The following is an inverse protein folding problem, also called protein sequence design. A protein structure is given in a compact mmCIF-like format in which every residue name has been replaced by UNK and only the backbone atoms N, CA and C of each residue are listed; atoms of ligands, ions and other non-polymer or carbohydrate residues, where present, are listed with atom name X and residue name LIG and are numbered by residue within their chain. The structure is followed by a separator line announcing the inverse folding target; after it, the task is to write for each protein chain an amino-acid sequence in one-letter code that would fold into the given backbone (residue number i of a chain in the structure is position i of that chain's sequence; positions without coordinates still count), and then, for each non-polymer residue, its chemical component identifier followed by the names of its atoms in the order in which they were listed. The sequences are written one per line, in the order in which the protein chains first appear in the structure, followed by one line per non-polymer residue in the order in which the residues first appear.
data_IF_473169999309
#
_entry.id   IF_473169999309
#
_cell.length_a   1.000
_cell.length_b   1.000
_cell.length_c   1.000
_cell.angle_alpha   90.00
_cell.angle_beta   90.00
_cell.angle_gamma   90.00
#
_symmetry.space_group_name_H-M   'P 1'
#
loop_
_entity.id
_entity.type
_entity.pdbx_description
1 polymer ?
#
# COMPACT_ATOMS: atom_id res chain seq x y z
N UNK A 1 -10.49 -11.03 -12.63
CA UNK A 1 -10.26 -10.77 -14.21
C UNK A 1 -11.03 -9.07 -14.26
N UNK A 2 -10.28 -8.33 -13.82
CA UNK A 2 -10.86 -6.54 -13.41
C UNK A 2 -12.01 -6.66 -14.88
N UNK A 3 -13.77 -6.61 -14.89
CA UNK A 3 -14.09 -6.21 -15.87
C UNK A 3 -13.93 -4.02 -15.82
N UNK A 4 -12.91 -3.79 -15.99
CA UNK A 4 -12.96 -2.15 -15.69
C UNK A 4 -13.44 -1.82 -17.53
N UNK A 5 -14.21 -0.92 -16.73
CA UNK A 5 -15.84 0.07 -17.87
C UNK A 5 -14.53 0.76 -17.94
N UNK A 6 -14.65 1.69 -19.48
CA UNK A 6 -14.13 2.85 -19.61
C UNK A 6 -14.65 4.20 -19.12
N UNK A 7 -13.47 5.04 -19.03
CA UNK A 7 -13.76 6.47 -18.69
C UNK A 7 -15.30 6.75 -19.77
N UNK A 8 -15.93 7.42 -19.69
CA UNK A 8 -17.23 7.94 -20.73
C UNK A 8 -17.10 9.35 -21.21
N UNK A 9 -15.57 9.83 -20.90
CA UNK A 9 -15.13 11.15 -21.62
C UNK A 9 -14.30 11.24 -22.57
N UNK A 10 -14.86 11.55 -23.78
CA UNK A 10 -14.68 11.29 -25.06
C UNK A 10 -13.22 11.51 -25.06
N UNK A 11 -12.33 9.99 -25.68
CA UNK A 11 -11.24 10.06 -25.97
C UNK A 11 -10.00 9.95 -24.86
N UNK A 12 -10.91 9.26 -23.52
CA UNK A 12 -10.13 8.78 -22.64
C UNK A 12 -10.03 7.18 -22.58
N UNK A 13 -8.61 6.49 -22.81
CA UNK A 13 -8.35 5.37 -22.75
C UNK A 13 -8.63 5.04 -20.97
N UNK A 14 -8.71 5.50 -19.97
CA UNK A 14 -8.38 5.39 -18.69
C UNK A 14 -10.04 4.26 -18.27
N UNK A 15 -9.50 3.65 -16.76
CA UNK A 15 -10.47 2.42 -16.46
C UNK A 15 -11.54 3.69 -15.65
N UNK A 16 -12.86 3.80 -15.47
CA UNK A 16 -13.70 4.59 -14.67
C UNK A 16 -13.22 4.36 -13.32
N UNK A 17 -13.39 5.22 -12.62
CA UNK A 17 -13.69 5.52 -10.69
C UNK A 17 -14.43 4.39 -10.14
N UNK A 18 -14.05 3.61 -9.18
CA UNK A 18 -15.24 3.26 -8.63
C UNK A 18 -16.36 3.96 -8.42
N UNK A 19 -17.50 3.82 -8.05
CA UNK A 19 -19.19 4.67 -8.24
C UNK A 19 -19.00 5.57 -8.90
N UNK A 20 -18.61 5.89 -9.85
CA UNK A 20 -18.46 7.01 -11.22
C UNK A 20 -18.22 6.03 -12.46
N UNK A 21 -19.17 7.03 -13.42
CA UNK A 21 -18.80 6.70 -14.91
C UNK A 21 -17.84 7.04 -15.40
N UNK A 22 -17.20 7.92 -14.73
CA UNK A 22 -16.06 8.26 -15.25
C UNK A 22 -14.86 7.69 -14.59
N UNK A 23 -13.49 8.13 -15.04
CA UNK A 23 -12.19 8.22 -14.42
C UNK A 23 -11.98 9.09 -13.13
N UNK A 24 -11.00 9.50 -12.01
CA UNK A 24 -10.92 10.60 -10.92
C UNK A 24 -10.96 11.62 -11.57
N UNK A 25 -10.08 11.93 -12.71
CA UNK A 25 -9.67 13.26 -13.67
C UNK A 25 -10.33 13.74 -14.52
N UNK A 26 -11.47 13.24 -14.51
CA UNK A 26 -12.84 13.76 -15.05
C UNK A 26 -14.44 13.65 -14.13
N UNK A 27 -13.74 13.61 -13.19
CA UNK A 27 -15.20 13.36 -12.40
C UNK A 27 -15.47 14.67 -12.07
N UNK A 28 -17.14 14.96 -11.77
CA UNK A 28 -17.87 16.58 -11.70
C UNK A 28 -17.11 16.91 -10.43
N UNK A 29 -17.16 16.35 -9.50
CA UNK A 29 -16.48 16.75 -7.77
C UNK A 29 -15.39 15.69 -7.41
N UNK A 30 -14.61 15.99 -7.93
CA UNK A 30 -13.59 14.94 -7.43
C UNK A 30 -12.80 14.90 -5.58
N UNK A 31 -13.42 16.39 -5.16
CA UNK A 31 -13.23 16.39 -4.12
C UNK A 31 -14.46 15.78 -2.63
N UNK A 32 -15.75 15.70 -3.35
CA UNK A 32 -16.55 15.26 -2.38
C UNK A 32 -16.79 13.50 -3.10
N UNK A 33 -15.81 13.47 -3.83
CA UNK A 33 -15.49 11.48 -4.66
C UNK A 33 -14.76 10.76 -2.97
N UNK A 34 -14.37 11.75 -2.21
CA UNK A 34 -13.51 10.70 -1.07
C UNK A 34 -14.70 10.34 0.25
N UNK A 35 -15.83 11.46 0.11
CA UNK A 35 -16.95 11.17 0.70
C UNK A 35 -17.59 10.12 0.55
N UNK A 36 -17.75 9.70 -0.62
CA UNK A 36 -18.48 8.30 -0.74
C UNK A 36 -17.86 7.11 -1.40
N UNK A 37 -16.68 7.23 -1.05
CA UNK A 37 -15.54 5.95 -0.85
C UNK A 37 -16.07 5.70 1.14
N UNK A 38 -15.94 6.67 1.52
CA UNK A 38 -15.96 6.12 3.34
C UNK A 38 -17.66 5.93 3.38
N UNK A 39 -18.18 6.53 2.58
CA UNK A 39 -19.93 6.04 3.03
C UNK A 39 -20.09 4.35 2.60
N UNK A 40 -19.48 4.33 1.11
CA UNK A 40 -19.52 2.70 0.84
C UNK A 40 -18.46 2.17 1.72
N UNK A 41 -17.29 1.97 2.46
CA UNK A 41 -16.66 1.68 3.32
C UNK A 41 -17.49 1.67 4.69
N UNK A 42 -17.98 2.09 4.97
CA UNK A 42 -18.64 2.21 6.54
C UNK A 42 -19.80 1.00 6.54
N UNK A 43 -19.95 0.56 5.42
CA UNK A 43 -21.60 -0.71 5.05
C UNK A 43 -21.06 -2.12 4.83
N UNK A 44 -19.65 -1.66 4.40
CA UNK A 44 -18.67 -3.04 3.93
C UNK A 44 -17.46 -3.77 4.63
N UNK A 45 -18.07 -5.05 5.07
CA UNK A 45 -16.74 -5.67 5.46
C UNK A 45 -16.19 -6.80 4.57
N UNK A 46 -16.55 -6.45 3.14
CA UNK A 46 -15.77 -7.24 1.99
C UNK A 46 -15.82 -6.26 0.76
N UNK A 47 -14.12 -5.81 -0.10
CA UNK A 47 -14.12 -5.19 -0.70
C UNK A 47 -13.76 -6.04 -1.92
N UNK A 48 -14.02 -5.49 -3.37
CA UNK A 48 -13.94 -6.83 -4.18
C UNK A 48 -13.79 -5.43 -5.50
N UNK A 49 -12.88 -5.67 -5.52
CA UNK A 49 -12.19 -5.09 -7.44
C UNK A 49 -12.52 -3.68 -7.54
N UNK A 50 -11.97 -2.63 -6.23
CA UNK A 50 -12.81 -1.22 -6.20
C UNK A 50 -11.31 -0.30 -6.82
N UNK A 51 -11.73 0.06 -8.29
CA UNK A 51 -10.77 0.80 -8.31
C UNK A 51 -11.08 2.22 -8.32
N UNK A 52 -9.86 2.97 -7.23
CA UNK A 52 -9.47 4.41 -6.40
C UNK A 52 -8.25 4.94 -6.91
N UNK A 53 -7.66 4.51 -7.83
CA UNK A 53 -6.31 5.06 -8.41
C UNK A 53 -6.26 6.80 -8.73
N UNK A 54 -5.45 7.09 -8.08
CA UNK A 54 -5.31 8.65 -7.83
C UNK A 54 -6.50 9.70 -6.46
N UNK A 55 -6.98 8.68 -5.62
CA UNK A 55 -7.70 9.09 -4.86
C UNK A 55 -7.06 10.09 -3.83
N UNK A 56 -7.07 11.46 -3.34
CA UNK A 56 -6.85 11.59 -2.06
C UNK A 56 -8.09 12.22 -0.77
N UNK A 57 -7.55 11.52 0.00
CA UNK A 57 -8.19 11.39 1.11
C UNK A 57 -7.52 10.85 2.26
N UNK A 58 -8.01 11.04 3.61
CA UNK A 58 -7.50 11.42 5.10
C UNK A 58 -8.12 10.28 5.72
N UNK A 59 -8.00 9.31 6.30
CA UNK A 59 -8.68 8.86 7.88
C UNK A 59 -9.28 7.37 7.18
N UNK A 60 -8.98 7.32 6.00
CA UNK A 60 -10.16 5.85 5.10
C UNK A 60 -9.73 4.60 6.11
N UNK A 61 -10.98 4.00 6.46
CA UNK A 61 -10.72 2.54 7.19
C UNK A 61 -10.95 1.47 6.54
N UNK A 62 -10.02 0.43 6.28
CA UNK A 62 -9.83 -0.78 5.77
C UNK A 62 -9.88 -1.98 7.00
N UNK A 63 -9.66 -1.32 8.19
CA UNK A 63 -9.38 -2.20 9.16
C UNK A 63 -10.36 -3.79 9.37
N UNK A 64 -9.87 -4.65 9.49
CA UNK A 64 -10.35 -6.03 9.58
C UNK A 64 -10.77 -6.44 8.54
N UNK A 65 -11.08 -5.97 7.33
CA UNK A 65 -11.80 -6.03 6.03
C UNK A 65 -11.31 -6.95 5.04
N UNK A 66 -12.29 -7.78 4.58
CA UNK A 66 -11.27 -8.89 3.40
C UNK A 66 -11.55 -8.04 1.64
N UNK A 67 -10.52 -7.71 1.81
CA UNK A 67 -9.82 -7.15 0.38
C UNK A 67 -9.41 -8.00 -0.59
N UNK A 68 -10.11 -8.55 -1.87
CA UNK A 68 -9.89 -9.37 -3.19
C UNK A 68 -8.93 -8.36 -3.87
N UNK A 69 -9.11 -7.03 -4.60
CA UNK A 69 -8.69 -6.63 -5.03
C UNK A 69 -9.17 -4.81 -4.54
N UNK A 70 -7.38 -4.02 -4.41
CA UNK A 70 -7.64 -2.86 -4.69
C UNK A 70 -6.66 -2.11 -4.61
N UNK A 71 -7.27 -0.93 -5.75
CA UNK A 71 -6.27 -0.46 -6.84
C UNK A 71 -6.47 0.96 -5.88
N UNK A 72 -5.26 1.55 -5.34
CA UNK A 72 -4.77 2.62 -5.06
C UNK A 72 -3.55 3.33 -5.74
N UNK A 73 -3.28 2.84 -6.40
CA UNK A 73 -2.22 3.53 -7.45
C UNK A 73 -2.07 4.90 -7.59
N UNK A 74 -1.09 5.57 -7.27
CA UNK A 74 -0.96 6.88 -7.01
C UNK A 74 -2.12 7.73 -6.47
N UNK A 75 -2.32 6.98 -5.07
CA UNK A 75 -3.35 8.29 -4.20
C UNK A 75 -2.77 8.84 -3.41
N UNK A 76 -3.42 9.85 -2.88
CA UNK A 76 -2.83 10.31 -1.65
C UNK A 76 -3.57 9.99 -0.23
N UNK A 77 -2.75 9.24 0.78
CA UNK A 77 -3.54 8.91 1.53
C UNK A 77 -2.74 9.39 3.01
N UNK A 78 -3.41 10.19 3.51
CA UNK A 78 -3.28 10.15 5.25
C UNK A 78 -3.92 9.38 6.75
N UNK A 79 -3.12 8.78 7.44
CA UNK A 79 -3.91 7.89 8.31
C UNK A 79 -5.13 7.10 8.32
N UNK A 80 -4.72 6.83 6.70
CA UNK A 80 -5.73 5.28 6.35
C UNK A 80 -5.24 4.08 7.12
N UNK A 81 -6.16 3.39 7.37
CA UNK A 81 -5.93 2.12 8.40
C UNK A 81 -5.97 0.76 8.03
N UNK A 82 -5.32 0.03 7.79
CA UNK A 82 -5.49 -1.59 6.99
C UNK A 82 -5.17 -2.58 8.23
N UNK A 83 -5.45 -1.87 9.23
CA UNK A 83 -5.08 -2.76 10.68
C UNK A 83 -5.87 -4.15 10.46
N UNK A 84 -5.24 -5.47 10.96
CA UNK A 84 -5.67 -6.59 10.65
C UNK A 84 -6.75 -6.91 8.96
N UNK A 85 -6.78 -6.35 8.51
CA UNK A 85 -7.01 -6.49 7.20
C UNK A 85 -6.63 -8.14 6.38
N UNK A 86 -7.03 -8.50 5.72
CA UNK A 86 -7.11 -9.79 4.79
C UNK A 86 -6.78 -9.37 3.53
N UNK A 87 -5.78 -9.31 2.47
CA UNK A 87 -5.28 -8.42 1.75
C UNK A 87 -4.88 -9.71 0.42
N UNK A 88 -5.98 -10.26 -0.78
CA UNK A 88 -4.99 -10.56 -2.07
C UNK A 88 -4.25 -9.99 -2.61
N UNK A 89 -5.44 -8.60 -2.80
CA UNK A 89 -4.24 -7.44 -4.02
C UNK A 89 -4.63 -6.08 -3.59
N UNK A 90 -3.53 -5.84 -3.80
CA UNK A 90 -3.44 -4.25 -3.28
C UNK A 90 -2.01 -3.53 -3.87
N UNK A 91 -2.67 -2.37 -4.41
CA UNK A 91 -1.58 -1.52 -5.42
C UNK A 91 -1.57 -0.60 -5.04
N UNK A 92 -0.51 0.18 -4.67
CA UNK A 92 -0.56 1.79 -3.71
C UNK A 92 1.07 1.59 -4.81
N UNK A 93 1.19 1.66 -5.66
CA UNK A 93 2.19 1.76 -6.64
C UNK A 93 2.07 3.20 -6.86
N UNK A 94 3.48 4.11 -6.26
CA UNK A 94 3.66 5.33 -6.60
C UNK A 94 2.37 6.27 -5.94
N UNK A 95 1.96 5.72 -4.84
CA UNK A 95 1.06 6.31 -3.97
C UNK A 95 1.92 7.45 -3.05
N UNK A 96 1.42 8.14 -2.04
CA UNK A 96 2.10 9.34 -1.32
C UNK A 96 1.10 9.15 -0.12
N UNK A 97 1.99 8.09 1.09
CA UNK A 97 1.23 7.62 2.45
C UNK A 97 1.84 8.38 3.61
N UNK A 98 0.89 8.93 4.13
CA UNK A 98 1.54 9.59 5.45
C UNK A 98 0.51 9.12 6.73
N UNK A 99 1.43 8.84 7.94
CA UNK A 99 0.69 8.31 9.02
C UNK A 99 -0.22 7.30 8.95
N UNK A 100 -0.28 6.54 7.98
CA UNK A 100 -0.75 5.21 7.41
C UNK A 100 -0.41 4.03 8.52
N UNK A 101 -1.03 3.20 8.71
CA UNK A 101 -1.10 1.86 9.23
C UNK A 101 -1.71 0.40 8.87
N UNK A 102 -0.87 -0.11 8.79
CA UNK A 102 -1.10 -2.37 7.95
C UNK A 102 -0.65 -2.52 9.56
N UNK A 103 -0.82 -2.41 10.21
CA UNK A 103 -0.27 -3.35 11.91
C UNK A 103 -1.30 -4.43 11.92
N UNK A 104 -0.71 -5.58 11.60
CA UNK A 104 -1.19 -7.46 11.61
C UNK A 104 -2.05 -7.46 10.84
N UNK A 105 -1.70 -6.75 9.44
CA UNK A 105 -2.34 -7.13 8.33
C UNK A 105 -1.89 -8.42 7.82
N UNK A 106 -2.55 -9.50 6.69
CA UNK A 106 -1.99 -10.17 6.04
C UNK A 106 -2.35 -10.01 4.11
N UNK A 107 -1.07 -10.15 3.71
CA UNK A 107 -1.06 -9.74 2.58
C UNK A 107 -0.67 -10.61 2.09
N UNK A 108 -0.99 -11.37 0.30
CA UNK A 108 -0.67 -12.14 -0.37
C UNK A 108 0.09 -11.34 -1.52
N UNK A 109 -0.42 -10.10 -1.96
CA UNK A 109 0.56 -9.36 -3.12
C UNK A 109 -0.03 -8.09 -2.51
N UNK A 110 1.31 -6.95 -1.88
CA UNK A 110 0.94 -5.69 -1.38
C UNK A 110 1.92 -5.20 -2.69
N UNK A 111 1.84 -4.31 -3.18
CA UNK A 111 2.48 -3.29 -4.45
C UNK A 111 3.00 -1.92 -3.92
N UNK A 112 4.01 -1.41 -3.63
CA UNK A 112 4.37 -0.35 -3.01
C UNK A 112 5.48 0.53 -4.03
N UNK A 113 5.66 -0.11 -5.42
CA UNK A 113 6.27 0.44 -5.88
C UNK A 113 6.90 1.80 -6.40
N UNK A 114 7.78 2.01 -6.09
CA UNK A 114 7.66 3.73 -6.26
C UNK A 114 6.88 4.44 -5.31
N UNK A 115 6.04 4.15 -4.35
CA UNK A 115 6.11 4.96 -3.23
C UNK A 115 6.30 5.86 -2.37
N UNK A 116 5.82 6.66 -1.87
CA UNK A 116 6.54 7.50 -0.66
C UNK A 116 5.67 7.14 0.84
N UNK A 117 6.43 7.06 1.78
CA UNK A 117 5.84 6.59 2.99
C UNK A 117 6.63 7.74 4.11
N UNK A 118 5.37 7.99 4.58
CA UNK A 118 6.12 8.67 5.63
C UNK A 118 5.54 8.47 7.23
N UNK A 119 6.43 8.10 8.24
CA UNK A 119 5.76 7.31 9.47
C UNK A 119 4.46 6.52 9.26
N UNK A 120 4.64 5.71 7.79
CA UNK A 120 3.85 3.79 8.38
C UNK A 120 4.46 3.21 9.34
N UNK A 121 3.24 2.57 9.79
CA UNK A 121 3.51 1.25 10.37
C UNK A 121 2.92 0.27 9.51
N UNK A 122 3.42 -1.32 9.92
CA UNK A 122 3.60 -2.80 9.23
C UNK A 122 4.02 -3.22 10.52
N UNK A 123 3.73 -2.81 11.86
CA UNK A 123 4.16 -4.58 12.88
C UNK A 123 3.30 -5.14 12.50
N UNK A 124 4.26 -6.66 13.11
CA UNK A 124 3.57 -7.77 12.94
C UNK A 124 2.56 -8.33 11.43
N UNK A 125 3.06 -7.71 11.08
CA UNK A 125 2.44 -8.27 9.36
C UNK A 125 2.87 -9.37 8.46
N UNK A 126 2.26 -9.95 8.10
CA UNK A 126 2.43 -11.21 7.01
C UNK A 126 2.25 -10.82 5.57
N UNK A 127 3.72 -10.26 5.28
CA UNK A 127 3.91 -9.61 3.76
C UNK A 127 5.14 -10.48 2.64
N UNK A 128 4.51 -11.39 2.97
CA UNK A 128 5.77 -12.33 1.93
C UNK A 128 5.27 -12.10 0.10
N UNK A 129 6.60 -12.06 0.39
CA UNK A 129 6.79 -11.58 -1.56
C UNK A 129 6.03 -10.40 -2.01
N UNK A 130 6.31 -9.44 -1.21
CA UNK A 130 5.69 -8.01 -1.04
C UNK A 130 6.81 -7.15 -2.05
N UNK A 131 6.05 -6.08 -2.55
CA UNK A 131 6.87 -5.40 -3.68
C UNK A 131 7.22 -4.28 -3.37
N UNK A 132 8.42 -3.70 -2.54
CA UNK A 132 8.39 -2.42 -1.87
C UNK A 132 9.87 -1.69 -3.03
N UNK A 133 10.15 -2.15 -4.41
CA UNK A 133 11.19 -1.46 -5.14
C UNK A 133 10.94 -0.22 -5.66
N UNK A 134 12.43 0.81 -5.04
CA UNK A 134 12.32 1.54 -5.20
C UNK A 134 11.16 3.21 -4.01
N UNK A 135 10.80 2.26 -3.83
CA UNK A 135 10.24 2.97 -2.45
C UNK A 135 11.08 3.85 -1.49
N UNK A 136 10.32 4.95 -1.17
CA UNK A 136 11.04 6.11 -0.26
C UNK A 136 10.68 6.20 1.08
N UNK A 137 11.01 5.56 1.92
CA UNK A 137 10.28 5.68 3.58
C UNK A 137 11.43 6.32 4.35
N UNK A 138 10.34 7.10 4.99
CA UNK A 138 10.79 7.95 6.19
C UNK A 138 10.39 7.46 7.53
N UNK A 139 10.77 6.92 8.69
CA UNK A 139 10.44 6.97 9.80
C UNK A 139 9.08 5.85 10.00
N UNK A 140 9.42 4.94 9.05
CA UNK A 140 8.82 3.56 8.67
C UNK A 140 8.98 2.77 9.65
N UNK A 141 7.84 1.56 10.12
CA UNK A 141 8.19 0.76 11.30
C UNK A 141 7.76 -0.41 10.65
N UNK A 142 8.58 -1.82 10.41
CA UNK A 142 8.02 -3.35 9.75
C UNK A 142 8.47 -3.74 11.32
N UNK A 143 8.79 -3.59 12.18
CA UNK A 143 8.66 -4.63 13.62
C UNK A 143 7.85 -5.63 13.64
N UNK A 144 8.39 -7.19 14.25
CA UNK A 144 7.51 -8.10 14.14
C UNK A 144 7.00 -8.49 12.89
N UNK A 145 7.30 -8.63 11.75
CA UNK A 145 7.33 -8.55 10.71
C UNK A 145 7.87 -10.25 9.68
N UNK A 146 6.61 -10.89 8.97
CA UNK A 146 6.98 -11.68 8.14
C UNK A 146 7.36 -11.10 6.74
N UNK A 147 8.41 -11.00 6.15
CA UNK A 147 9.20 -10.00 4.98
C UNK A 147 9.64 -11.24 4.06
N UNK A 148 9.36 -12.27 4.27
CA UNK A 148 9.84 -13.23 3.65
C UNK A 148 10.36 -12.99 2.05
N UNK A 149 11.28 -13.10 1.44
CA UNK A 149 11.54 -12.73 0.07
C UNK A 149 10.64 -11.68 -0.62
N UNK A 150 10.68 -10.46 0.06
CA UNK A 150 9.98 -9.38 -0.58
C UNK A 150 11.24 -8.98 -0.76
N UNK A 151 10.66 -7.42 -2.12
CA UNK A 151 11.81 -6.55 -2.43
C UNK A 151 11.59 -4.91 -2.45
N UNK A 152 13.06 -4.65 -1.97
CA UNK A 152 13.30 -3.30 -1.44
C UNK A 152 14.51 -2.99 -2.25
N UNK A 153 14.44 -3.04 -3.61
CA UNK A 153 15.92 -2.88 -4.37
C UNK A 153 15.56 -1.30 -4.45
N UNK A 154 16.62 -0.93 -4.75
CA UNK A 154 16.74 0.73 -4.80
C UNK A 154 15.81 1.39 -3.91
N UNK A 155 14.97 0.96 -2.82
CA UNK A 155 14.49 1.45 -1.87
C UNK A 155 15.78 2.56 -0.95
N UNK A 156 14.76 3.63 -0.58
CA UNK A 156 15.48 4.70 0.12
C UNK A 156 14.55 4.58 1.32
N UNK A 157 15.37 4.25 2.36
CA UNK A 157 14.71 4.32 3.93
C UNK A 157 16.41 4.72 4.73
N UNK A 158 15.12 5.95 5.59
CA UNK A 158 15.79 6.64 6.59
C UNK A 158 14.65 6.51 7.86
N UNK A 159 15.59 5.97 8.70
CA UNK A 159 15.40 5.98 10.40
C UNK A 159 14.06 5.02 10.56
N UNK A 160 14.33 3.84 9.42
CA UNK A 160 13.35 2.48 9.78
C UNK A 160 13.58 1.75 10.50
N UNK A 161 12.69 0.79 10.87
CA UNK A 161 12.82 -0.08 12.10
C UNK A 161 12.49 -1.17 11.49
N UNK A 162 13.12 -2.80 11.42
CA UNK A 162 12.96 -3.48 11.14
C UNK A 162 13.51 -4.87 12.57
N UNK A 163 12.77 -4.67 13.36
CA UNK A 163 13.74 -5.19 14.69
C UNK A 163 12.35 -6.23 15.08
N UNK A 164 13.12 -7.72 15.17
CA UNK A 164 12.51 -8.62 14.95
C UNK A 164 11.56 -9.42 14.09
N UNK A 165 12.54 -9.05 12.87
CA UNK A 165 11.61 -8.89 11.14
C UNK A 165 11.80 -10.69 10.88
N UNK A 166 11.46 -11.67 10.34
CA UNK A 166 12.25 -12.21 9.27
C UNK A 166 12.04 -11.60 8.05
N UNK A 167 13.79 -11.66 8.03
CA UNK A 167 13.75 -10.82 6.31
C UNK A 167 15.08 -11.86 5.74
N UNK A 168 14.42 -13.26 5.78
CA UNK A 168 15.26 -14.22 4.92
C UNK A 168 15.03 -14.13 3.70
N UNK A 169 15.78 -14.07 2.52
CA UNK A 169 15.81 -13.73 1.68
C UNK A 169 15.28 -12.53 0.81
N UNK A 170 15.15 -11.65 1.76
CA UNK A 170 15.01 -10.31 1.37
C UNK A 170 15.80 -9.49 0.52
N UNK A 171 15.52 -8.81 -0.26
CA UNK A 171 16.54 -8.44 -1.21
C UNK A 171 16.63 -6.60 -1.26
N UNK A 172 17.55 -6.04 -0.84
CA UNK A 172 17.79 -4.92 -0.85
C UNK A 172 18.92 -4.34 -1.57
N UNK A 173 19.17 -4.82 -2.49
CA UNK A 173 20.17 -4.18 -3.48
C UNK A 173 19.84 -3.33 -4.25
N UNK A 174 20.99 -2.29 -3.84
CA UNK A 174 20.94 -0.82 -4.59
C UNK A 174 20.12 -0.11 -3.33
N UNK A 175 19.85 -0.36 -2.51
CA UNK A 175 18.96 0.28 -1.78
C UNK A 175 20.07 1.35 -0.98
N UNK A 176 19.55 2.38 -0.42
CA UNK A 176 20.07 3.30 0.67
C UNK A 176 19.80 3.35 1.70
N UNK A 177 20.29 2.80 2.53
CA UNK A 177 19.85 2.54 4.31
C UNK A 177 20.56 3.64 5.36
N UNK A 178 19.61 4.56 5.38
CA UNK A 178 19.78 5.55 6.69
C UNK A 178 19.36 5.42 8.06
N UNK A 179 19.93 5.09 9.12
CA UNK A 179 20.08 5.23 10.49
C UNK A 179 18.67 3.96 10.52
N UNK A 180 18.68 2.82 9.84
CA UNK A 180 18.07 2.29 9.48
C UNK A 180 18.39 0.39 10.71
N UNK A 181 17.26 0.21 11.42
CA UNK A 181 17.48 -0.78 12.45
C UNK A 181 16.72 -2.29 12.21
N UNK A 182 18.29 -3.06 12.25
CA UNK A 182 17.74 -4.51 11.55
C UNK A 182 17.86 -5.57 12.79
N UNK A 183 17.74 -4.88 14.50
CA UNK A 183 18.24 -6.05 15.64
C UNK A 183 17.27 -7.02 15.57
N UNK A 184 18.07 -7.95 16.51
CA UNK A 184 16.79 -9.44 15.98
C UNK A 184 16.19 -9.97 14.81
N UNK A 185 16.46 -9.67 13.55
CA UNK A 185 16.11 -9.70 12.76
C UNK A 185 16.77 -11.20 12.18
N UNK A 186 16.20 -12.23 11.46
CA UNK A 186 16.15 -13.09 10.66
C UNK A 186 16.92 -12.41 9.51
N UNK A 187 18.01 -12.28 9.13
CA UNK A 187 18.82 -11.89 7.52
C UNK A 187 19.26 -13.01 7.03
N UNK A 188 19.19 -14.51 7.04
CA UNK A 188 19.62 -15.34 6.74
C UNK A 188 19.37 -15.18 5.28
N UNK A 189 20.19 -15.87 4.34
CA UNK A 189 20.02 -15.12 2.72
C UNK A 189 19.17 -13.95 1.79
N UNK A 190 19.68 -12.80 3.03
CA UNK A 190 18.93 -11.10 2.89
C UNK A 190 20.69 -10.95 1.50
N UNK A 191 19.99 -10.43 0.80
CA UNK A 191 20.79 -9.07 -0.32
C UNK A 191 20.77 -8.08 -0.03
N UNK A 192 21.97 -7.59 0.19
CA UNK A 192 22.50 -6.24 0.84
C UNK A 192 23.35 -5.02 -0.65
N UNK A 193 23.80 -6.16 -1.31
CA UNK A 193 24.68 -5.40 -2.01
C UNK A 193 24.16 -5.67 -3.73
#
# INVERSE_FOLDING_TARGET
MFLQTGCTSAGCGRPRAFLLETCLQHAADPGGYAALVREHLAGASRLADLNLEGLEAEGLDFRGRRIRCLLLSRARLAGARFDDARIRLLFLDFASLTDCSFDGCKAHCLVLGGATMERCSFRGTDLLRCNFVGVRGRDCVFDGSDLYASRFTSAVLERASFHDCNLKRVRFEGASLSEVDFQASNTEEAFFE
#
